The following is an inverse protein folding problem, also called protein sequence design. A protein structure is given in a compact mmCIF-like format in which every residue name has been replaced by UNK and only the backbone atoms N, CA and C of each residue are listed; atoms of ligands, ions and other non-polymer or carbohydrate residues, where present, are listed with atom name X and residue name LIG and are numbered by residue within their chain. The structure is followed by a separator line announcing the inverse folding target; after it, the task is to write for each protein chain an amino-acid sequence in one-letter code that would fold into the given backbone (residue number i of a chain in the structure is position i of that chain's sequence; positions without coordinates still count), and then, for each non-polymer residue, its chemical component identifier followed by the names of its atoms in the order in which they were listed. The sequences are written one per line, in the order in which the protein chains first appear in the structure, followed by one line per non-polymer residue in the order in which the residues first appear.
data_IF_914868207373
#
_entry.id   IF_914868207373
#
_cell.length_a   1.000
_cell.length_b   1.000
_cell.length_c   1.000
_cell.angle_alpha   90.00
_cell.angle_beta   90.00
_cell.angle_gamma   90.00
#
_symmetry.space_group_name_H-M   'P 1'
#
loop_
_entity.id
_entity.type
_entity.pdbx_description
1 polymer ?
#
# COMPACT_ATOMS: atom_id res chain seq x y z
N UNK A 1 21.23 7.86 8.15
CA UNK A 1 21.28 7.79 7.22
C UNK A 1 20.41 6.49 6.37
N UNK A 2 20.32 5.25 7.31
CA UNK A 2 19.07 4.18 7.17
C UNK A 2 17.62 4.49 7.08
N UNK A 3 17.65 5.11 8.21
CA UNK A 3 16.24 5.96 8.82
C UNK A 3 15.55 6.10 7.45
N UNK A 4 16.22 7.42 7.22
CA UNK A 4 15.26 7.75 6.22
C UNK A 4 15.18 7.25 4.42
N UNK A 5 16.15 6.40 4.78
CA UNK A 5 15.79 5.99 3.23
C UNK A 5 14.91 4.63 3.31
N UNK A 6 15.09 4.02 4.06
CA UNK A 6 13.99 2.74 4.37
C UNK A 6 12.65 3.29 4.55
N UNK A 7 12.63 4.38 5.20
CA UNK A 7 10.87 4.79 5.75
C UNK A 7 10.50 5.58 4.21
N UNK A 8 11.41 6.75 3.82
CA UNK A 8 11.22 7.40 2.72
C UNK A 8 10.88 6.09 1.37
N UNK A 9 11.54 5.08 1.28
CA UNK A 9 11.17 4.13 -0.11
C UNK A 9 9.94 3.63 0.85
N UNK A 10 9.39 3.29 2.05
CA UNK A 10 8.11 2.97 2.38
C UNK A 10 7.25 3.72 1.62
N UNK A 11 7.15 5.39 2.17
CA UNK A 11 6.49 6.16 1.86
C UNK A 11 6.44 6.62 0.78
N UNK A 12 7.20 6.17 -0.51
CA UNK A 12 6.46 5.94 -2.26
C UNK A 12 6.00 5.09 -1.92
N UNK A 13 5.83 3.39 -1.44
CA UNK A 13 5.29 2.37 -1.79
C UNK A 13 3.85 2.95 -1.24
N UNK A 14 3.78 3.23 0.04
CA UNK A 14 2.28 4.16 0.38
C UNK A 14 2.02 4.93 -0.18
N UNK A 15 2.80 5.98 -1.25
CA UNK A 15 2.28 6.35 -2.18
C UNK A 15 1.56 5.89 -3.49
N UNK A 16 2.05 5.00 -3.81
CA UNK A 16 1.76 3.85 -5.30
C UNK A 16 0.31 3.49 -4.62
N UNK A 17 0.52 2.71 -3.74
CA UNK A 17 -0.58 1.89 -3.13
C UNK A 17 -2.19 3.09 -3.06
N UNK A 18 -1.68 4.02 -2.79
CA UNK A 18 -3.14 5.21 -2.34
C UNK A 18 -3.57 5.28 -3.66
N UNK A 19 -2.61 5.75 -4.65
CA UNK A 19 -3.00 5.90 -5.93
C UNK A 19 -3.51 4.54 -6.85
N UNK A 20 -3.10 3.50 -6.76
CA UNK A 20 -3.76 2.18 -7.06
C UNK A 20 -5.05 2.29 -6.33
N UNK A 21 -5.63 2.26 -4.69
CA UNK A 21 -6.71 2.04 -4.66
C UNK A 21 -7.43 3.57 -5.10
N UNK A 22 -7.30 4.36 -5.04
CA UNK A 22 -8.17 5.17 -6.01
C UNK A 22 -8.72 5.30 -7.07
N UNK A 23 -7.66 4.63 -7.74
CA UNK A 23 -8.22 4.56 -9.63
C UNK A 23 -8.97 3.11 -9.24
N UNK A 24 -8.79 1.99 -8.35
CA UNK A 24 -9.98 1.43 -8.09
C UNK A 24 -11.18 1.94 -7.88
N UNK A 25 -11.01 2.95 -6.56
CA UNK A 25 -12.35 3.66 -6.61
C UNK A 25 -13.15 4.33 -7.73
N UNK A 26 -12.15 5.05 -8.05
CA UNK A 26 -12.88 5.53 -9.54
C UNK A 26 -13.39 4.94 -10.64
N UNK A 27 -12.87 3.62 -10.90
CA UNK A 27 -13.37 2.39 -11.40
C UNK A 27 -14.64 2.14 -10.78
N UNK A 28 -14.75 1.54 -9.69
CA UNK A 28 -16.32 1.05 -8.88
C UNK A 28 -17.07 2.36 -9.29
N UNK A 29 -17.31 3.65 -8.69
CA UNK A 29 -17.48 4.81 -9.31
C UNK A 29 -18.76 4.51 -10.55
N UNK A 30 -17.51 4.34 -11.39
CA UNK A 30 -17.92 4.31 -12.70
C UNK A 30 -18.65 2.95 -13.17
N UNK A 31 -18.86 1.94 -12.35
CA UNK A 31 -19.02 0.65 -12.48
C UNK A 31 -18.39 -0.11 -13.42
N UNK A 32 -17.03 -0.15 -13.55
CA UNK A 32 -16.25 -1.15 -14.42
C UNK A 32 -16.28 -2.54 -13.11
N UNK A 33 -16.66 -2.75 -12.54
CA UNK A 33 -16.12 -3.98 -12.05
C UNK A 33 -18.03 -5.01 -11.72
N UNK A 34 -17.79 -6.14 -11.49
CA UNK A 34 -18.56 -7.14 -10.86
C UNK A 34 -18.12 -7.75 -9.75
N UNK A 35 -19.12 -8.45 -9.78
CA UNK A 35 -19.28 -9.57 -8.28
C UNK A 35 -18.39 -10.52 -8.73
N UNK A 36 -18.11 -10.90 -9.83
CA UNK A 36 -17.23 -11.92 -10.48
C UNK A 36 -15.68 -11.46 -11.44
N UNK A 37 -15.65 -10.43 -11.15
CA UNK A 37 -14.51 -9.63 -11.97
C UNK A 37 -14.33 -8.34 -11.97
N UNK A 38 -13.10 -8.74 -11.02
CA UNK A 38 -12.69 -7.24 -10.43
C UNK A 38 -10.98 -7.50 -9.60
N UNK A 39 -10.36 -8.38 -10.46
CA UNK A 39 -8.79 -8.41 -9.93
C UNK A 39 -8.01 -7.02 -10.28
N UNK A 40 -8.34 -6.05 -10.44
CA UNK A 40 -7.95 -5.07 -10.77
C UNK A 40 -7.79 -4.33 -9.10
N UNK A 41 -8.98 -3.74 -8.17
CA UNK A 41 -8.98 -4.26 -6.81
C UNK A 41 -8.58 -5.32 -6.09
N UNK A 42 -8.26 -6.69 -6.40
CA UNK A 42 -7.48 -7.51 -5.80
C UNK A 42 -6.12 -7.33 -5.55
N UNK A 43 -5.28 -6.82 -6.52
CA UNK A 43 -4.21 -6.43 -6.72
C UNK A 43 -3.84 -5.22 -6.01
N UNK A 44 -4.74 -4.03 -6.33
CA UNK A 44 -4.50 -3.08 -5.38
C UNK A 44 -4.81 -3.52 -3.79
N UNK A 45 -5.61 -3.89 -3.42
CA UNK A 45 -5.71 -4.86 -2.08
C UNK A 45 -4.48 -5.37 -1.36
N UNK A 46 -3.93 -6.51 -2.17
CA UNK A 46 -2.93 -7.29 -2.19
C UNK A 46 -1.80 -6.39 -1.79
N UNK A 47 -1.46 -5.27 -2.97
CA UNK A 47 -0.19 -4.39 -2.50
C UNK A 47 -0.49 -3.81 -1.63
N UNK A 48 -1.74 -3.22 -1.00
CA UNK A 48 -1.99 -2.26 0.03
C UNK A 48 -1.83 -2.99 1.24
N UNK A 49 -2.16 -4.42 1.51
CA UNK A 49 -1.32 -5.31 2.51
C UNK A 49 -0.01 -5.61 2.97
N UNK A 50 0.74 -5.88 1.43
CA UNK A 50 2.15 -5.80 1.67
C UNK A 50 2.65 -4.60 2.00
N UNK A 51 2.23 -3.39 1.92
CA UNK A 51 2.72 -1.70 2.50
C UNK A 51 2.42 -1.91 3.63
N UNK A 52 1.09 -2.69 4.20
CA UNK A 52 0.94 -2.70 5.70
C UNK A 52 1.91 -3.47 6.41
N UNK A 53 1.50 -4.51 5.99
CA UNK A 53 3.18 -5.78 6.58
C UNK A 53 4.78 -5.15 6.46
N UNK A 54 4.91 -4.46 5.32
CA UNK A 54 6.22 -3.72 5.55
C UNK A 54 6.89 -2.45 6.43
N UNK A 55 5.28 -2.23 7.00
CA UNK A 55 5.04 -0.99 8.15
C UNK A 55 5.50 -1.22 9.23
N UNK A 56 4.81 -2.91 9.67
CA UNK A 56 4.91 -2.87 10.49
C UNK A 56 6.44 -3.48 11.04
N UNK A 57 7.63 -4.25 10.14
CA UNK A 57 8.66 -4.58 10.42
C UNK A 57 9.37 -3.61 10.65
N UNK A 58 9.04 -1.91 9.81
CA UNK A 58 9.91 -0.73 10.04
C UNK A 58 9.54 -0.08 11.56
N UNK A 59 8.66 -0.56 11.45
CA UNK A 59 7.69 -0.11 13.35
C UNK A 59 8.50 -0.68 14.58
N UNK A 60 8.69 -1.87 14.09
CA UNK A 60 9.01 -2.52 15.23
C UNK A 60 10.78 -2.74 15.36
N UNK A 61 11.11 -2.82 14.12
CA UNK A 61 12.52 -2.79 13.98
C UNK A 61 13.21 -1.23 14.16
N UNK A 62 12.68 -0.21 13.59
CA UNK A 62 13.58 1.25 13.37
C UNK A 62 12.84 1.94 14.36
N UNK A 63 11.61 2.22 14.81
CA UNK A 63 11.23 3.08 15.65
C UNK A 63 11.00 2.43 17.57
N UNK A 64 10.57 1.15 17.27
CA UNK A 64 11.17 0.60 19.11
C UNK A 64 11.94 -0.21 19.11
N UNK A 65 13.06 -1.05 18.62
CA UNK A 65 14.37 -1.32 19.01
C UNK A 65 15.22 -0.76 18.52
N UNK A 66 15.19 0.17 17.53
CA UNK A 66 16.37 0.92 17.22
C UNK A 66 16.63 2.17 17.85
N UNK A 67 15.63 2.78 18.26
CA UNK A 67 15.80 3.98 19.81
C UNK A 67 15.81 3.55 20.99
#
# INVERSE_FOLDING_TARGET
STFFVATGFHGLHVIIGSTFLAVGLLRQIQYHFTSEHHFGFEAAAWYWHFVDVVWLFLYVSIYWWGS
#
